data_IF_619833691322
#
_entry.id   IF_619833691322
#
_cell.length_a   1.000
_cell.length_b   1.000
_cell.length_c   1.000
_cell.angle_alpha   90.00
_cell.angle_beta   90.00
_cell.angle_gamma   90.00
#
_symmetry.space_group_name_H-M   'P 1'
#
loop_
_entity.id
_entity.type
_entity.pdbx_description
1 polymer ?
#
# COMPACT_ATOMS: atom_id res chain seq x y z
N UNK A 1 -4.93 25.78 -2.77
CA UNK A 1 -4.78 24.01 -2.66
C UNK A 1 -2.99 24.02 -1.97
N UNK A 2 -3.27 23.21 -0.80
CA UNK A 2 -2.25 23.10 -0.01
C UNK A 2 -1.09 22.00 -0.63
N UNK A 3 -0.29 21.97 -0.14
CA UNK A 3 1.06 20.53 -0.39
C UNK A 3 0.59 19.54 0.08
N UNK A 4 1.15 18.38 -0.38
CA UNK A 4 0.97 17.36 -0.27
C UNK A 4 2.34 16.84 0.66
N UNK A 5 1.78 16.05 1.59
CA UNK A 5 3.60 15.67 2.36
C UNK A 5 3.07 14.11 2.47
N UNK A 6 4.33 13.52 2.91
CA UNK A 6 4.72 12.32 2.71
C UNK A 6 4.55 11.88 4.52
N UNK A 7 3.86 11.60 5.14
CA UNK A 7 4.33 11.54 6.72
C UNK A 7 4.79 10.38 7.33
N UNK A 8 4.88 9.44 6.64
CA UNK A 8 5.42 8.16 7.14
C UNK A 8 5.62 7.28 6.27
N UNK A 9 6.69 6.53 6.19
CA UNK A 9 7.31 5.40 5.42
C UNK A 9 7.66 3.96 6.16
N UNK A 10 7.14 2.99 5.66
CA UNK A 10 7.71 1.88 6.76
C UNK A 10 8.20 0.74 5.14
N UNK A 11 8.78 -0.28 5.49
CA UNK A 11 9.61 -1.18 5.02
C UNK A 11 9.81 -2.75 5.36
N UNK A 12 9.44 -3.94 4.75
CA UNK A 12 9.92 -4.70 5.32
C UNK A 12 11.16 -4.87 5.34
N UNK A 13 12.06 -6.16 5.84
CA UNK A 13 13.04 -6.84 5.42
C UNK A 13 13.40 -7.43 3.90
N UNK A 14 14.15 -7.21 2.95
CA UNK A 14 14.19 -7.57 1.75
C UNK A 14 14.71 -8.92 1.83
N UNK A 15 14.18 -10.54 2.10
CA UNK A 15 14.32 -11.48 2.29
C UNK A 15 14.30 -12.66 0.78
N UNK A 16 14.95 -13.19 0.49
CA UNK A 16 15.00 -14.61 -0.77
C UNK A 16 13.44 -15.07 -0.37
N UNK A 17 13.13 -15.84 0.86
CA UNK A 17 11.78 -16.19 1.32
C UNK A 17 11.44 -15.68 2.36
N UNK A 18 10.26 -15.47 2.31
CA UNK A 18 9.46 -14.97 3.62
C UNK A 18 8.90 -16.02 4.27
N UNK A 19 8.87 -16.31 5.48
CA UNK A 19 7.53 -17.88 6.16
C UNK A 19 6.04 -16.81 6.37
N UNK A 20 5.82 -16.20 5.90
CA UNK A 20 4.65 -16.06 6.34
C UNK A 20 4.06 -15.54 4.78
N UNK A 21 2.95 -15.23 4.79
CA UNK A 21 1.69 -14.72 3.67
C UNK A 21 2.63 -13.71 2.77
N UNK A 22 1.62 -13.21 1.81
CA UNK A 22 2.65 -11.89 1.13
C UNK A 22 1.23 -10.72 1.53
N UNK A 23 0.28 -11.02 2.31
CA UNK A 23 -0.19 -10.27 3.68
C UNK A 23 0.50 -9.72 4.90
N UNK A 24 1.11 -10.47 5.21
CA UNK A 24 1.94 -10.22 6.20
C UNK A 24 2.91 -9.92 6.33
N UNK A 25 3.48 -10.20 4.89
CA UNK A 25 4.65 -9.17 4.22
C UNK A 25 4.40 -7.70 4.06
N UNK A 26 3.50 -7.40 3.62
CA UNK A 26 2.83 -6.25 3.34
C UNK A 26 2.41 -5.70 4.97
N UNK A 27 1.85 -6.21 5.96
CA UNK A 27 1.60 -5.85 6.73
C UNK A 27 2.65 -5.31 7.87
N UNK A 28 3.95 -5.90 7.45
CA UNK A 28 5.33 -5.27 8.15
C UNK A 28 5.53 -4.38 7.57
N UNK A 29 5.69 -3.91 6.64
CA UNK A 29 6.07 -2.50 5.85
C UNK A 29 4.79 -1.33 6.59
N UNK A 30 3.28 -2.04 6.08
CA UNK A 30 2.57 -0.77 6.55
C UNK A 30 2.65 -0.39 8.45
N UNK A 31 2.75 -1.70 9.18
CA UNK A 31 2.67 -0.96 10.27
C UNK A 31 3.90 -0.13 10.71
N UNK A 32 5.12 -0.55 10.07
CA UNK A 32 6.62 0.21 10.97
C UNK A 32 5.75 2.08 10.03
N UNK A 33 5.22 1.96 8.76
CA UNK A 33 4.79 3.59 8.64
C UNK A 33 3.89 4.25 9.18
N UNK A 34 2.91 3.23 10.09
CA UNK A 34 1.85 4.32 10.52
C UNK A 34 2.44 4.14 11.74
N UNK A 35 3.82 3.66 12.62
CA UNK A 35 4.33 3.80 13.49
C UNK A 35 5.29 5.14 13.31
N UNK A 36 5.45 5.36 12.53
CA UNK A 36 6.32 6.56 11.76
C UNK A 36 5.56 7.79 11.54
N UNK A 37 4.52 7.57 10.85
CA UNK A 37 3.25 8.84 10.92
C UNK A 37 2.11 9.10 12.45
N UNK A 38 2.83 8.19 13.38
CA UNK A 38 1.64 8.11 14.48
C UNK A 38 0.73 8.10 14.62
N UNK A 39 0.10 7.50 13.49
CA UNK A 39 -1.34 7.72 13.03
C UNK A 39 -1.98 6.30 12.80
N UNK A 40 -3.44 5.90 12.88
CA UNK A 40 -4.25 4.50 13.38
C UNK A 40 -4.65 4.21 11.89
N UNK A 41 -4.65 2.96 11.23
CA UNK A 41 -5.50 2.73 10.05
C UNK A 41 -7.02 3.30 10.03
N UNK A 42 -7.42 3.65 10.76
CA UNK A 42 -8.87 4.33 10.97
C UNK A 42 -8.23 5.70 10.74
N UNK A 43 -7.27 6.32 10.41
CA UNK A 43 -7.12 8.07 9.93
C UNK A 43 -6.85 8.06 8.67
N UNK A 44 -6.61 6.74 7.94
CA UNK A 44 -6.46 6.50 6.57
C UNK A 44 -7.96 6.71 5.80
N UNK A 45 -8.37 7.77 4.71
CA UNK A 45 -9.70 7.87 4.40
C UNK A 45 -9.25 7.10 2.79
N UNK A 46 -8.35 6.59 2.27
CA UNK A 46 -8.11 6.06 1.02
C UNK A 46 -6.85 5.11 1.38
N UNK A 47 -6.97 3.74 0.09
CA UNK A 47 -5.36 3.50 0.25
C UNK A 47 -5.36 2.93 -1.73
N UNK A 48 -3.77 2.69 -1.74
CA UNK A 48 -3.57 2.40 -3.33
C UNK A 48 -2.76 1.55 -3.11
N UNK A 49 -3.15 0.12 -3.51
CA UNK A 49 -2.09 -1.10 -3.83
C UNK A 49 -1.68 -1.52 -4.65
N UNK A 50 -0.08 -1.61 -4.86
CA UNK A 50 0.38 -1.55 -6.21
C UNK A 50 1.48 -2.73 -5.82
N UNK A 51 1.35 -4.00 -7.16
CA UNK A 51 1.93 -5.22 -7.53
C UNK A 51 2.35 -5.05 -8.86
N UNK A 52 2.90 -6.00 -9.29
CA UNK A 52 3.30 -6.95 -10.78
C UNK A 52 2.20 -7.75 -10.37
N UNK A 53 0.76 -8.27 -10.86
CA UNK A 53 0.02 -9.38 -10.51
C UNK A 53 1.24 -10.56 -10.86
N UNK A 54 1.21 -10.56 -12.36
CA UNK A 54 2.35 -12.12 -12.80
C UNK A 54 2.92 -12.78 -12.08
N UNK A 55 3.54 -11.91 -11.12
CA UNK A 55 4.53 -12.31 -9.97
C UNK A 55 4.08 -12.83 -8.10
N UNK A 56 2.25 -12.40 -8.72
CA UNK A 56 2.23 -13.39 -7.26
C UNK A 56 0.57 -14.25 -7.60
N UNK A 57 0.17 -14.25 -6.42
CA UNK A 57 -0.95 -15.50 -6.51
C UNK A 57 -2.05 -14.73 -6.21
N UNK A 58 -2.64 -13.97 -5.47
CA UNK A 58 -3.30 -12.97 -4.47
C UNK A 58 -3.97 -12.14 -5.40
N UNK A 59 -5.66 -13.13 -5.42
CA UNK A 59 -6.66 -12.02 -6.95
C UNK A 59 -6.98 -11.50 -5.72
N UNK A 60 -7.60 -10.71 -6.76
CA UNK A 60 -8.26 -9.09 -5.99
C UNK A 60 -7.74 -8.43 -4.83
N UNK A 61 -6.33 -8.49 -5.35
CA UNK A 61 -5.49 -7.52 -4.35
C UNK A 61 -5.49 -6.68 -3.29
N UNK A 62 -6.35 -5.68 -4.23
CA UNK A 62 -7.10 -4.51 -3.61
C UNK A 62 -8.19 -4.79 -2.13
N UNK A 63 -9.24 -5.75 -2.54
CA UNK A 63 -10.11 -6.09 -1.43
C UNK A 63 -9.29 -6.91 -0.76
N UNK A 64 -8.43 -7.66 -0.35
CA UNK A 64 -7.92 -8.77 0.40
C UNK A 64 -7.00 -7.72 0.68
N UNK A 65 -6.24 -7.05 0.64
CA UNK A 65 -5.38 -6.27 1.12
C UNK A 65 -6.35 -5.06 2.34
N UNK A 66 -7.23 -4.42 1.41
CA UNK A 66 -7.81 -3.43 2.69
C UNK A 66 -8.50 -4.11 3.52
N UNK A 67 -9.03 -5.28 3.41
CA UNK A 67 -9.47 -6.10 4.55
C UNK A 67 -8.25 -6.48 6.11
N UNK A 68 -7.17 -7.19 5.39
CA UNK A 68 -6.04 -7.69 5.68
C UNK A 68 -5.82 -6.44 6.54
N UNK A 69 -5.35 -5.23 6.19
CA UNK A 69 -4.66 -3.99 6.92
C UNK A 69 -5.72 -3.43 7.98
N UNK A 70 -7.21 -3.48 7.99
CA UNK A 70 -8.05 -2.80 8.35
C UNK A 70 -8.36 -1.79 7.76
N UNK A 71 -8.48 -1.28 6.60
CA UNK A 71 -8.44 -0.01 5.65
C UNK A 71 -10.03 -0.18 5.17
N UNK A 72 -10.44 -0.99 5.81
CA UNK A 72 -12.64 -1.00 4.62
C UNK A 72 -12.58 -0.12 6.18
N UNK A 73 -13.76 0.88 5.32
CA UNK A 73 -14.48 0.57 4.43
C UNK A 73 -14.20 1.61 3.45
N UNK A 74 -13.07 2.12 3.57
CA UNK A 74 -12.44 3.81 2.77
C UNK A 74 -12.43 3.02 0.81
N UNK A 75 -12.40 3.90 0.55
CA UNK A 75 -11.65 3.37 -1.18
C UNK A 75 -10.52 3.06 -1.03
N UNK A 76 -10.99 1.59 -1.79
CA UNK A 76 -9.42 1.22 -2.18
C UNK A 76 -8.94 1.53 -3.83
N UNK A 77 -8.00 1.42 -4.23
CA UNK A 77 -7.44 1.47 -5.58
C UNK A 77 -6.52 0.23 -5.97
N UNK A 78 -6.21 -0.40 -6.79
CA UNK A 78 -4.95 -1.32 -7.06
C UNK A 78 -4.35 -0.72 -8.75
N UNK A 79 -3.42 -0.62 -8.35
CA UNK A 79 -2.76 -0.11 -9.10
C UNK A 79 -1.81 -1.11 -9.93
N UNK A 80 -1.24 -1.38 -11.24
CA UNK A 80 -0.17 -2.50 -11.63
C UNK A 80 0.38 -1.40 -13.08
N UNK A 81 1.98 -1.39 -12.97
CA UNK A 81 2.41 -1.13 -14.19
C UNK A 81 4.20 -2.09 -13.75
N UNK A 82 3.49 -3.07 -13.93
CA UNK A 82 4.75 -3.63 -13.74
C UNK A 82 5.74 -2.92 -12.72
N UNK A 83 6.98 -2.95 -13.04
CA UNK A 83 7.88 -2.94 -12.50
C UNK A 83 7.97 -1.30 -11.75
N UNK A 84 6.93 -0.97 -12.41
CA UNK A 84 6.60 0.99 -12.07
C UNK A 84 5.53 0.83 -11.13
N UNK A 85 5.10 0.40 -11.07
CA UNK A 85 3.56 -0.19 -10.43
C UNK A 85 3.36 0.69 -8.93
N UNK A 86 4.75 0.64 -7.86
CA UNK A 86 4.68 1.62 -6.79
C UNK A 86 4.90 3.32 -7.16
N UNK A 87 5.24 4.02 -8.56
CA UNK A 87 5.59 4.86 -8.64
C UNK A 87 4.48 5.31 -8.98
N UNK A 88 3.74 4.80 -9.83
CA UNK A 88 2.44 5.20 -10.54
C UNK A 88 1.30 5.24 -9.41
N UNK A 89 1.11 4.04 -8.39
CA UNK A 89 0.52 4.02 -7.47
C UNK A 89 0.94 5.39 -6.48
N UNK A 90 1.83 6.02 -6.35
CA UNK A 90 2.53 6.86 -5.48
C UNK A 90 1.72 8.61 -6.33
N UNK A 91 1.95 8.71 -7.62
CA UNK A 91 1.27 9.49 -8.47
C UNK A 91 -0.04 9.66 -8.50
N UNK A 92 -0.91 8.43 -8.42
CA UNK A 92 -2.20 8.80 -7.55
C UNK A 92 -2.52 8.94 -6.34
N UNK A 93 -2.01 8.63 -5.91
CA UNK A 93 -2.01 9.27 -4.25
C UNK A 93 -1.88 10.85 -4.36
N UNK A 94 -0.89 10.97 -4.47
CA UNK A 94 -0.65 12.15 -5.12
C UNK A 94 -2.02 13.24 -5.52
N UNK A 95 -2.09 12.43 -6.39
CA UNK A 95 -3.53 13.42 -6.86
C UNK A 95 -4.53 13.18 -6.36
N UNK A 96 -4.60 11.86 -5.57
CA UNK A 96 -6.27 12.25 -4.89
C UNK A 96 -5.94 13.06 -3.70
N UNK A 97 -4.96 13.41 -2.69
CA UNK A 97 -4.87 14.65 -1.84
C UNK A 97 -4.74 15.61 -2.40
N UNK A 98 -3.85 16.07 -3.30
CA UNK A 98 -4.35 17.10 -3.91
C UNK A 98 -5.25 17.77 -4.53
N UNK A 99 -6.18 17.37 -5.15
CA UNK A 99 -7.50 16.99 -5.23
C UNK A 99 -8.90 17.58 -4.07
N UNK A 100 -7.97 17.25 -3.13
CA UNK A 100 -8.89 17.13 -2.37
C UNK A 100 -10.22 16.21 -1.93
N UNK A 101 -9.79 15.07 -2.53
CA UNK A 101 -11.01 14.09 -2.31
C UNK A 101 -10.71 13.22 -1.25
N UNK A 102 -9.11 13.06 -0.62
CA UNK A 102 -8.91 12.73 0.47
C UNK A 102 -8.00 13.21 0.76
N UNK A 103 -7.64 13.24 2.39
CA UNK A 103 -7.01 13.96 3.28
C UNK A 103 -5.83 13.24 3.69
N UNK A 104 -5.99 11.68 3.90
CA UNK A 104 -4.85 10.84 4.07
C UNK A 104 -4.64 9.60 3.18
N UNK A 105 -3.74 9.11 2.51
CA UNK A 105 -3.61 8.39 1.96
C UNK A 105 -2.94 7.07 2.23
N UNK A 106 -2.99 5.64 2.13
CA UNK A 106 -1.61 4.76 2.00
C UNK A 106 -1.06 4.60 0.50
N UNK A 107 -0.14 4.25 0.38
CA UNK A 107 0.42 3.87 -0.67
C UNK A 107 1.16 2.42 0.22
N UNK A 108 0.79 1.20 -0.50
CA UNK A 108 1.39 0.09 -0.31
C UNK A 108 1.50 -0.48 -1.28
N UNK A 109 3.29 -0.80 -1.42
CA UNK A 109 3.74 -1.80 -2.38
C UNK A 109 4.04 -3.29 -1.85
N UNK A 110 3.56 -4.33 -2.56
CA UNK A 110 4.62 -5.60 -2.47
C UNK A 110 4.80 -6.75 -3.09
N UNK A 111 5.42 -7.60 -3.02
CA UNK A 111 5.81 -8.60 -4.03
C UNK A 111 6.67 -9.91 -3.79
N UNK A 112 6.60 -11.16 -3.60
CA UNK A 112 7.31 -12.33 -3.40
C UNK A 112 7.80 -12.88 -4.64
N UNK A 113 8.54 -12.31 -5.55
CA UNK A 113 8.80 -12.55 -6.99
C UNK A 113 9.93 -13.76 -6.60
N UNK A 114 10.76 -14.03 -5.72
CA UNK A 114 11.72 -14.65 -5.51
C UNK A 114 11.19 -16.18 -4.66
N UNK A 115 9.77 -16.24 -4.89
CA UNK A 115 9.38 -17.46 -4.52
C UNK A 115 8.01 -18.21 -5.84
N UNK A 116 8.21 -17.30 -6.55
CA UNK A 116 7.62 -18.05 -7.60
C UNK A 116 8.33 -19.09 -8.56
#
# INVERSE_FOLDING_TARGET
MGKVAIIGVGQSSFVRSYPGSIRELAFDGFKESMQDAQITSEQIDASVICSAPEYDKQRSPAGVFAEYLGLNPQPTFYVESLCSSSSMGLRLAYSLVKSGLHDVVAVIGFQKMSEI
#
